data_IF_418675995078
#
_entry.id   IF_418675995078
#
_cell.length_a   1.000
_cell.length_b   1.000
_cell.length_c   1.000
_cell.angle_alpha   90.00
_cell.angle_beta   90.00
_cell.angle_gamma   90.00
#
_symmetry.space_group_name_H-M   'P 1'
#
loop_
_entity.id
_entity.type
_entity.pdbx_description
1 polymer ?
#
# COMPACT_ATOMS: atom_id res chain seq x y z
N UNK A 1 -2.04 6.87 -15.31
CA UNK A 1 -3.51 7.66 -15.77
C UNK A 1 -4.48 6.56 -15.99
N UNK A 2 -5.27 6.91 -15.30
CA UNK A 2 -6.93 5.82 -15.88
C UNK A 2 -7.36 6.51 -16.59
N UNK A 3 -7.42 6.12 -17.48
CA UNK A 3 -8.12 6.34 -18.72
C UNK A 3 -9.46 5.99 -18.58
N UNK A 4 -10.77 6.61 -19.15
CA UNK A 4 -12.04 6.76 -18.61
C UNK A 4 -12.63 5.31 -18.94
N UNK A 5 -11.82 4.35 -19.76
CA UNK A 5 -12.73 3.41 -20.16
C UNK A 5 -12.08 2.24 -20.02
N UNK A 6 -11.04 2.12 -18.95
CA UNK A 6 -9.86 1.15 -18.70
C UNK A 6 -9.92 0.79 -17.48
N UNK A 7 -11.05 -0.17 -16.92
CA UNK A 7 -10.23 -1.00 -16.01
C UNK A 7 -9.11 -0.94 -15.25
N UNK A 8 -8.15 -0.57 -14.75
CA UNK A 8 -6.92 -0.89 -14.52
C UNK A 8 -7.19 -2.18 -13.15
N UNK A 9 -7.92 -2.21 -12.35
CA UNK A 9 -7.98 -3.11 -11.36
C UNK A 9 -8.54 -4.56 -11.71
N UNK A 10 -8.86 -4.73 -13.13
CA UNK A 10 -9.38 -5.79 -13.92
C UNK A 10 -7.98 -6.79 -14.55
N UNK A 11 -7.90 -8.24 -13.42
CA UNK A 11 -7.23 -9.06 -14.26
C UNK A 11 -7.46 -9.38 -15.21
N UNK A 12 -6.72 -9.32 -16.27
CA UNK A 12 -7.34 -10.64 -17.34
C UNK A 12 -6.72 -11.56 -17.44
N UNK A 13 -6.24 -12.48 -16.06
CA UNK A 13 -5.80 -13.96 -16.11
C UNK A 13 -5.89 -14.12 -14.48
N UNK A 14 -6.00 -15.25 -14.34
CA UNK A 14 -5.66 -15.20 -13.16
C UNK A 14 -4.81 -14.60 -12.32
N UNK A 15 -4.97 -14.83 -11.03
CA UNK A 15 -3.41 -14.30 -10.48
C UNK A 15 -2.79 -15.70 -10.02
N UNK A 16 -1.16 -15.13 -10.11
CA UNK A 16 -0.37 -16.63 -9.90
C UNK A 16 -0.09 -17.21 -8.29
N UNK A 17 0.00 -18.38 -7.66
CA UNK A 17 0.17 -18.83 -6.65
C UNK A 17 1.05 -17.96 -5.49
N UNK A 18 0.28 -17.48 -4.39
CA UNK A 18 1.49 -16.93 -3.35
C UNK A 18 1.59 -17.56 -2.39
N UNK A 19 1.14 -19.19 -3.01
CA UNK A 19 1.80 -19.79 -1.63
C UNK A 19 2.80 -20.36 -0.80
N UNK A 20 3.52 -20.00 -1.19
CA UNK A 20 5.58 -20.11 -0.86
C UNK A 20 5.97 -18.54 -0.71
N UNK A 21 4.90 -17.43 -0.68
CA UNK A 21 5.86 -15.82 -0.70
C UNK A 21 4.89 -15.18 0.79
N UNK A 22 6.31 -14.81 1.25
CA UNK A 22 6.05 -14.11 2.43
C UNK A 22 6.35 -12.32 1.89
N UNK A 23 4.93 -11.89 2.18
CA UNK A 23 4.70 -10.67 2.53
C UNK A 23 4.88 -9.34 3.59
N UNK A 24 5.14 -8.26 3.72
CA UNK A 24 5.21 -7.36 4.89
C UNK A 24 3.94 -6.49 4.06
N UNK A 25 3.26 -6.27 5.39
CA UNK A 25 2.42 -4.65 5.17
C UNK A 25 2.55 -3.53 6.42
N UNK A 26 3.19 -2.36 5.86
CA UNK A 26 3.17 -1.67 6.48
C UNK A 26 1.91 -0.29 6.20
N UNK A 27 1.14 0.05 7.22
CA UNK A 27 -0.25 0.69 7.12
C UNK A 27 0.09 1.84 7.95
N UNK A 28 -0.44 3.02 7.58
CA UNK A 28 -0.51 4.59 8.13
C UNK A 28 -2.35 4.16 8.97
N UNK A 29 -1.51 4.50 10.32
CA UNK A 29 -2.59 4.81 11.63
C UNK A 29 -3.92 5.85 11.31
N UNK A 30 -3.30 6.58 10.46
CA UNK A 30 -3.98 8.02 10.23
C UNK A 30 -5.18 7.59 9.10
N UNK A 31 -6.51 8.38 9.15
CA UNK A 31 -7.31 7.88 7.97
C UNK A 31 -7.49 6.27 8.30
N UNK A 32 -8.11 6.26 9.52
CA UNK A 32 -8.05 4.04 9.30
C UNK A 32 -9.50 3.74 8.37
N UNK A 33 -10.62 4.37 8.29
CA UNK A 33 -11.72 4.35 7.54
C UNK A 33 -11.52 3.81 5.80
N UNK A 34 -10.43 4.72 5.38
CA UNK A 34 -9.61 4.50 4.22
C UNK A 34 -8.21 3.15 4.63
N UNK A 35 -7.36 3.63 5.48
CA UNK A 35 -6.09 2.32 5.44
C UNK A 35 -6.44 0.83 5.95
N UNK A 36 -7.32 0.60 6.93
CA UNK A 36 -8.55 -0.51 7.38
C UNK A 36 -8.90 -1.55 6.00
N UNK A 37 -9.73 -0.25 5.23
CA UNK A 37 -10.53 -0.76 3.82
C UNK A 37 -9.12 -1.44 3.03
N UNK A 38 -8.42 -1.00 2.62
CA UNK A 38 -7.26 -0.70 2.12
C UNK A 38 -6.54 -2.08 2.42
N UNK A 39 -6.16 -2.19 3.62
CA UNK A 39 -6.02 -3.25 4.40
C UNK A 39 -6.40 -4.94 4.45
N UNK A 40 -7.50 -4.43 4.59
CA UNK A 40 -9.12 -5.53 4.68
C UNK A 40 -8.83 -6.45 2.74
N UNK A 41 -8.79 -5.60 1.93
CA UNK A 41 -8.44 -5.83 0.49
C UNK A 41 -7.49 -6.64 0.19
N UNK A 42 -5.64 -5.93 0.77
CA UNK A 42 -4.95 -6.51 0.35
C UNK A 42 -5.07 -8.01 1.20
N UNK A 43 -5.36 -8.29 2.11
CA UNK A 43 -5.24 -9.48 2.71
C UNK A 43 -6.02 -10.47 2.11
N UNK A 44 -7.23 -10.06 1.53
CA UNK A 44 -7.95 -10.74 1.04
C UNK A 44 -7.61 -11.46 -0.14
N UNK A 45 -6.62 -10.47 -0.98
CA UNK A 45 -6.26 -10.84 -2.44
C UNK A 45 -5.15 -12.12 -2.14
N UNK A 46 -4.38 -11.61 -1.34
CA UNK A 46 -2.94 -12.41 -0.87
C UNK A 46 -3.71 -13.89 -0.23
N UNK A 47 -4.47 -13.94 0.05
CA UNK A 47 -5.47 -15.34 0.73
C UNK A 47 -5.89 -15.74 -0.02
N UNK A 48 -6.68 -15.01 -0.89
CA UNK A 48 -7.18 -16.12 -2.09
C UNK A 48 -6.36 -16.19 -3.30
N UNK A 49 -5.00 -15.81 -3.19
CA UNK A 49 -4.17 -16.09 -4.12
C UNK A 49 -3.81 -17.34 -3.20
N UNK A 50 -3.74 -17.91 -2.10
CA UNK A 50 -3.01 -18.94 -1.29
C UNK A 50 -2.04 -18.80 -0.45
N UNK A 51 -2.04 -17.83 -0.27
CA UNK A 51 -0.43 -17.02 0.77
C UNK A 51 -1.29 -17.31 2.38
N UNK A 52 -0.49 -17.96 2.66
CA UNK A 52 -0.46 -18.45 4.26
C UNK A 52 -0.78 -17.41 5.22
N UNK A 53 -1.68 -17.15 6.29
CA UNK A 53 -1.84 -16.50 7.01
C UNK A 53 -0.32 -15.77 8.20
N UNK A 54 0.22 -16.70 8.47
CA UNK A 54 1.14 -16.83 9.10
C UNK A 54 2.76 -16.34 7.73
N UNK A 55 2.66 -16.16 6.56
CA UNK A 55 3.29 -15.31 5.73
C UNK A 55 2.92 -14.34 5.96
N UNK A 56 2.10 -13.53 6.39
CA UNK A 56 1.74 -11.98 6.19
C UNK A 56 2.12 -11.18 6.90
N UNK A 57 2.82 -10.13 7.15
CA UNK A 57 3.20 -9.59 8.85
C UNK A 57 2.09 -8.34 8.48
N UNK A 58 2.12 -7.84 9.41
CA UNK A 58 1.17 -6.41 9.70
C UNK A 58 1.61 -5.67 10.37
N UNK A 59 2.49 -4.40 10.29
CA UNK A 59 3.16 -3.32 11.20
C UNK A 59 2.44 -2.14 10.65
N UNK A 60 2.17 -1.21 11.95
CA UNK A 60 1.81 0.03 12.02
C UNK A 60 2.63 0.89 12.09
N UNK A 61 2.43 1.99 11.16
CA UNK A 61 2.93 3.26 11.50
C UNK A 61 2.07 4.40 11.91
N UNK A 62 2.61 5.89 12.07
CA UNK A 62 1.97 6.51 12.82
C UNK A 62 0.97 7.22 11.37
N UNK A 63 1.51 7.44 10.20
CA UNK A 63 1.21 8.39 8.95
C UNK A 63 1.98 7.76 7.76
N UNK A 64 1.53 8.61 6.47
CA UNK A 64 2.02 7.85 5.26
C UNK A 64 3.29 8.63 4.90
N UNK A 65 4.10 9.64 5.82
CA UNK A 65 4.83 10.08 5.80
C UNK A 65 6.15 8.99 6.36
N UNK A 66 5.69 8.29 6.99
CA UNK A 66 6.50 7.04 7.98
C UNK A 66 6.36 5.93 7.52
N UNK A 67 5.70 5.77 6.12
CA UNK A 67 5.85 4.28 5.35
C UNK A 67 6.81 4.21 4.83
N UNK A 68 8.24 4.98 4.47
CA UNK A 68 9.17 4.39 3.70
C UNK A 68 9.76 3.70 4.78
N UNK A 69 9.90 4.66 6.02
CA UNK A 69 10.52 3.86 7.24
C UNK A 69 10.04 2.58 7.58
N UNK A 70 8.66 2.45 7.63
CA UNK A 70 8.33 0.70 7.98
C UNK A 70 8.56 -0.47 6.98
N UNK A 71 8.67 0.18 5.71
CA UNK A 71 8.75 -0.30 4.46
C UNK A 71 10.33 -1.04 4.48
N UNK A 72 11.34 -0.11 4.82
CA UNK A 72 12.32 -0.44 5.20
C UNK A 72 12.90 -1.52 6.59
N UNK A 73 12.47 -0.94 7.39
CA UNK A 73 12.24 -2.12 8.26
C UNK A 73 12.10 -3.81 8.43
N UNK A 74 11.07 -3.88 7.30
CA UNK A 74 10.72 -5.12 6.38
C UNK A 74 12.11 -5.87 5.46
N UNK A 75 12.36 -4.59 4.74
CA UNK A 75 13.49 -4.85 3.88
C UNK A 75 14.62 -5.52 4.62
N UNK A 76 14.91 -4.64 5.57
CA UNK A 76 16.30 -5.49 6.77
C UNK A 76 16.25 -6.04 7.51
N UNK A 77 15.07 -6.18 8.04
CA UNK A 77 15.04 -6.98 9.22
C UNK A 77 14.26 -8.44 8.97
N UNK A 78 13.52 -8.56 8.02
CA UNK A 78 12.52 -9.66 8.15
C UNK A 78 12.89 -10.60 6.41
N UNK A 79 12.81 -11.36 5.96
CA UNK A 79 13.18 -12.11 4.82
C UNK A 79 11.77 -12.46 4.05
N UNK A 80 10.86 -11.08 4.23
CA UNK A 80 9.30 -10.87 3.26
C UNK A 80 10.41 -10.75 1.85
N UNK A 81 9.22 -11.62 0.79
CA UNK A 81 9.83 -11.51 -0.54
C UNK A 81 9.01 -10.43 -1.32
N UNK A 82 7.96 -9.10 -0.46
CA UNK A 82 7.30 -7.91 -1.13
C UNK A 82 6.85 -7.16 0.02
N UNK A 83 7.07 -5.93 0.25
CA UNK A 83 6.56 -5.06 0.83
C UNK A 83 5.14 -4.70 0.27
N UNK A 84 3.68 -4.43 0.83
CA UNK A 84 2.81 -3.36 0.42
C UNK A 84 2.77 -2.05 1.54
N UNK A 85 2.69 -1.05 1.15
CA UNK A 85 2.43 0.09 2.40
C UNK A 85 0.99 0.70 1.53
N UNK A 86 0.49 0.76 2.48
CA UNK A 86 -1.18 1.60 2.36
C UNK A 86 -1.20 2.56 3.42
N UNK A 87 -1.12 3.95 2.64
CA UNK A 87 -1.68 5.26 3.66
C UNK A 87 -2.64 5.78 2.49
N UNK A 88 -3.09 6.80 3.15
CA UNK A 88 -3.99 7.92 2.43
C UNK A 88 -3.34 9.56 2.85
N UNK A 89 -3.51 10.08 2.07
CA UNK A 89 -3.11 11.80 2.19
C UNK A 89 -4.31 12.26 1.84
N UNK A 90 -5.04 13.44 2.36
CA UNK A 90 -5.95 14.22 2.08
C UNK A 90 -5.70 15.62 2.08
N UNK A 91 -6.17 16.27 0.57
CA UNK A 91 -5.43 17.31 0.52
C UNK A 91 -6.13 18.61 1.38
N UNK A 92 -4.94 19.41 2.57
CA UNK A 92 -5.86 20.18 3.51
C UNK A 92 -5.62 21.69 2.69
N UNK A 93 -5.71 22.82 3.26
CA UNK A 93 -5.73 24.37 3.62
C UNK A 93 -3.91 24.96 2.64
N UNK A 94 -2.94 23.73 3.42
CA UNK A 94 -1.88 23.89 3.73
C UNK A 94 -0.99 23.52 2.41
N UNK A 95 0.42 23.31 2.18
CA UNK A 95 1.12 23.13 1.37
C UNK A 95 1.65 21.65 1.31
N UNK A 96 1.34 21.54 2.96
CA UNK A 96 1.65 20.15 3.72
C UNK A 96 1.15 18.95 2.62
N UNK A 97 0.55 18.35 1.77
CA UNK A 97 0.31 17.32 1.18
C UNK A 97 0.92 17.14 0.27
N UNK A 98 1.71 18.08 -0.16
CA UNK A 98 2.63 18.20 -1.70
C UNK A 98 4.24 17.69 -0.52
N UNK A 99 4.00 18.01 -0.13
CA UNK A 99 5.38 17.75 0.64
C UNK A 99 5.46 16.02 1.37
N UNK A 100 4.40 15.72 1.97
CA UNK A 100 3.95 14.37 2.45
C UNK A 100 3.52 13.21 0.88
N UNK A 101 3.03 13.57 0.14
CA UNK A 101 3.12 12.55 -1.21
C UNK A 101 4.65 12.83 -1.65
N UNK A 102 5.00 13.88 -2.03
CA UNK A 102 6.81 14.23 -2.48
C UNK A 102 7.49 12.90 -1.87
N UNK A 103 7.79 13.21 -0.24
CA UNK A 103 8.46 12.70 0.69
C UNK A 103 8.25 11.33 0.75
N UNK A 104 7.08 10.35 0.66
CA UNK A 104 6.64 8.94 0.64
C UNK A 104 6.88 8.09 -0.94
N UNK A 105 6.95 9.63 -1.90
CA UNK A 105 6.81 8.76 -3.58
C UNK A 105 8.20 8.29 -3.57
N UNK A 106 9.03 9.36 -2.91
CA UNK A 106 10.95 9.13 -3.34
C UNK A 106 11.00 8.08 -2.56
N UNK A 107 10.70 8.05 -1.11
CA UNK A 107 11.29 7.11 0.06
C UNK A 107 10.86 6.11 -0.67
N UNK A 108 10.06 5.65 -0.97
CA UNK A 108 9.44 3.75 -1.53
C UNK A 108 10.00 3.55 -2.64
N UNK A 109 10.16 4.54 -3.74
CA UNK A 109 10.86 4.74 -5.08
C UNK A 109 12.55 4.27 -4.71
N UNK A 110 13.08 4.75 -3.65
CA UNK A 110 14.76 4.57 -3.35
C UNK A 110 14.57 3.34 -2.73
N UNK A 111 13.82 2.71 -2.14
CA UNK A 111 13.89 1.54 -1.32
C UNK A 111 13.63 0.47 -2.39
N UNK A 112 12.74 0.55 -3.09
CA UNK A 112 13.10 -0.72 -4.14
C UNK A 112 13.72 -0.51 -4.84
N UNK A 113 14.90 0.13 -5.06
CA UNK A 113 15.64 -0.24 -5.94
C UNK A 113 17.33 -0.55 -4.70
N UNK A 114 17.63 0.65 -3.87
CA UNK A 114 18.30 0.00 -3.12
C UNK A 114 18.40 -1.53 -2.26
N UNK A 115 17.10 -1.78 -2.09
CA UNK A 115 17.44 -3.25 -1.54
C UNK A 115 16.42 -4.11 -2.31
N UNK A 116 16.45 -4.08 -4.01
CA UNK A 116 15.82 -4.91 -5.19
C UNK A 116 14.64 -5.56 -4.47
N UNK A 117 13.78 -5.14 -4.13
CA UNK A 117 12.70 -5.29 -3.40
C UNK A 117 11.46 -4.70 -3.54
N UNK A 118 10.34 -5.47 -4.53
CA UNK A 118 9.23 -5.09 -4.63
C UNK A 118 8.42 -4.65 -3.66
N UNK A 119 7.88 -2.75 -3.78
CA UNK A 119 6.99 -1.85 -2.52
C UNK A 119 5.80 -1.56 -3.08
N UNK A 120 4.98 -2.41 -3.16
CA UNK A 120 3.79 -1.75 -4.11
C UNK A 120 2.87 -0.59 -3.19
N UNK A 121 2.80 0.32 -3.91
CA UNK A 121 2.39 1.42 -3.52
C UNK A 121 1.10 1.75 -3.63
N UNK A 122 0.39 1.39 -2.25
CA UNK A 122 -1.06 1.70 -2.16
C UNK A 122 -1.25 3.02 -1.46
N UNK A 123 -0.79 3.97 -1.87
CA UNK A 123 -1.17 5.15 -1.44
C UNK A 123 -2.30 5.77 -1.70
N UNK A 124 -3.23 6.39 -1.44
CA UNK A 124 -4.00 7.30 -2.01
C UNK A 124 -3.87 8.94 -1.23
N UNK A 125 -3.76 9.51 -2.75
CA UNK A 125 -3.50 10.82 -2.74
C UNK A 125 -4.64 11.70 -3.41
N UNK A 126 -5.86 12.32 -2.15
CA UNK A 126 -7.21 12.87 -2.69
C UNK A 126 -7.36 14.31 -2.22
N UNK A 127 -8.52 14.74 -2.99
CA UNK A 127 -8.91 15.95 -2.62
C UNK A 127 -9.89 16.42 -1.15
N UNK A 128 -10.73 15.14 -1.10
CA UNK A 128 -11.36 14.86 -0.65
C UNK A 128 -11.58 13.10 0.12
N UNK A 129 -12.34 13.44 1.07
CA UNK A 129 -12.90 12.14 1.47
C UNK A 129 -13.86 11.30 0.69
N UNK A 130 -15.14 11.64 0.39
CA UNK A 130 -15.72 11.13 -0.27
C UNK A 130 -15.80 10.17 -1.86
N UNK A 131 -14.65 10.36 -2.65
CA UNK A 131 -14.41 9.60 -3.55
C UNK A 131 -13.97 8.32 -2.88
N UNK A 132 -13.18 8.53 -2.00
CA UNK A 132 -12.49 7.64 -1.56
C UNK A 132 -13.32 6.52 -0.89
N UNK A 133 -14.38 6.82 -0.21
CA UNK A 133 -14.90 5.82 0.36
C UNK A 133 -15.58 4.97 0.12
N UNK A 134 -16.07 5.22 -1.36
CA UNK A 134 -16.98 4.43 -2.65
C UNK A 134 -15.85 3.97 -3.47
N UNK A 135 -15.22 4.06 -4.40
CA UNK A 135 -14.59 3.59 -5.29
C UNK A 135 -13.48 3.08 -4.92
N UNK A 136 -12.59 3.52 -3.90
CA UNK A 136 -11.53 2.67 -3.88
C UNK A 136 -11.03 1.45 -2.79
N UNK A 137 -11.68 1.65 -1.73
CA UNK A 137 -12.04 0.57 -0.94
C UNK A 137 -12.36 -1.03 -1.29
N UNK A 138 -12.97 -0.95 -2.61
CA UNK A 138 -13.20 -2.13 -3.09
C UNK A 138 -12.01 -2.85 -4.06
N UNK A 139 -11.28 -1.71 -4.36
CA UNK A 139 -9.74 -1.90 -5.26
C UNK A 139 -9.01 -2.77 -4.69
#
# INVERSE_FOLDING_TARGET
MATKHRNLSQLNSPLPSAEEMKFGIVVAEWNPEVTEGLLSGAVHTLRSAGCPEHNIQIKYVPGTFELALGAQFFAEYTDVDAVIALGCVIQGDTRHFDFICQGVTQGITQLQIQWNMPIAFGVLTVGDMQPVSYTHLRA
#
